data_IF_216109013892
#
_entry.id   IF_216109013892
#
_cell.length_a   1.000
_cell.length_b   1.000
_cell.length_c   1.000
_cell.angle_alpha   90.00
_cell.angle_beta   90.00
_cell.angle_gamma   90.00
#
_symmetry.space_group_name_H-M   'P 1'
#
loop_
_entity.id
_entity.type
_entity.pdbx_description
1 polymer ?
#
# COMPACT_ATOMS: atom_id res chain seq x y z
N UNK A 1 -0.51 44.34 23.47
CA UNK A 1 0.45 43.30 24.01
C UNK A 1 -0.06 42.24 23.09
N UNK A 2 1.32 41.66 22.66
CA UNK A 2 1.37 40.40 21.70
C UNK A 2 1.43 39.40 22.86
N UNK A 3 0.71 38.59 22.52
CA UNK A 3 0.74 37.06 23.77
C UNK A 3 1.87 36.22 23.02
N UNK A 4 3.07 36.25 23.79
CA UNK A 4 4.41 35.20 23.42
C UNK A 4 3.32 33.90 23.73
N UNK A 5 3.12 33.06 23.05
CA UNK A 5 2.60 32.07 22.91
C UNK A 5 3.79 30.65 23.30
N UNK A 6 3.81 30.55 24.45
CA UNK A 6 4.86 29.46 25.03
C UNK A 6 5.58 28.17 24.33
N UNK A 7 5.94 28.01 23.54
CA UNK A 7 6.05 26.88 22.69
C UNK A 7 6.51 25.52 23.48
N UNK A 8 5.76 24.64 24.12
CA UNK A 8 6.57 23.82 24.66
C UNK A 8 7.40 22.79 23.91
N UNK A 9 8.77 22.87 24.00
CA UNK A 9 9.46 21.99 23.30
C UNK A 9 9.68 20.83 24.26
N UNK A 10 9.38 19.77 23.61
CA UNK A 10 9.52 18.35 24.42
C UNK A 10 11.03 18.06 25.05
N UNK A 11 11.49 17.64 25.81
CA UNK A 11 13.11 18.05 26.23
C UNK A 11 13.87 16.74 25.78
N UNK A 12 13.16 15.73 25.33
CA UNK A 12 13.67 14.39 24.57
C UNK A 12 13.33 14.34 22.88
N UNK A 13 14.06 14.62 22.28
CA UNK A 13 14.16 14.71 20.65
C UNK A 13 13.95 12.89 20.58
N UNK A 14 13.59 12.87 19.89
CA UNK A 14 13.46 10.92 18.89
C UNK A 14 14.39 11.19 17.99
N UNK A 15 15.28 9.93 18.02
CA UNK A 15 15.98 9.38 16.74
C UNK A 15 15.47 10.06 15.66
N UNK A 16 14.23 9.00 15.29
CA UNK A 16 13.27 8.95 14.15
C UNK A 16 11.75 9.54 14.76
N UNK A 17 11.36 10.39 13.52
CA UNK A 17 10.07 11.02 13.53
C UNK A 17 9.47 10.60 12.45
N UNK A 18 8.01 9.28 12.37
CA UNK A 18 7.64 9.11 11.29
C UNK A 18 6.17 10.01 10.97
N UNK A 19 5.85 10.89 10.13
CA UNK A 19 4.62 11.54 10.18
C UNK A 19 3.77 10.67 8.91
N UNK A 20 2.70 10.19 9.70
CA UNK A 20 1.51 9.42 9.26
C UNK A 20 1.90 7.81 9.77
N UNK A 21 0.51 7.14 10.44
CA UNK A 21 0.35 6.28 11.42
C UNK A 21 -0.63 5.09 10.27
N UNK A 22 -0.37 5.57 8.96
CA UNK A 22 -1.06 4.30 8.14
C UNK A 22 0.08 2.90 8.36
N UNK A 23 0.03 1.71 7.78
CA UNK A 23 0.22 0.43 8.03
C UNK A 23 1.86 0.75 7.75
N UNK A 24 2.12 1.52 6.81
CA UNK A 24 3.84 1.91 6.42
C UNK A 24 4.37 2.67 7.26
N UNK A 25 3.88 3.43 7.84
CA UNK A 25 4.45 4.63 8.60
C UNK A 25 4.43 3.52 10.40
N UNK A 26 3.58 2.84 10.53
CA UNK A 26 3.25 1.74 11.28
C UNK A 26 4.77 0.64 11.49
N UNK A 27 4.45 0.51 10.48
CA UNK A 27 5.85 -0.95 10.16
C UNK A 27 7.02 -0.23 9.76
N UNK A 28 7.21 1.05 9.52
CA UNK A 28 8.82 1.44 9.81
C UNK A 28 8.64 2.02 11.27
N UNK A 29 8.04 1.93 11.89
CA UNK A 29 8.06 3.11 13.14
C UNK A 29 8.92 1.52 14.59
N UNK A 30 7.83 0.55 13.83
CA UNK A 30 8.13 -0.80 14.74
C UNK A 30 9.71 -1.30 14.26
N UNK A 31 10.05 -1.36 12.70
CA UNK A 31 11.21 -1.85 12.85
C UNK A 31 12.29 -1.26 13.55
N UNK A 32 12.54 0.09 13.36
CA UNK A 32 13.43 1.39 13.54
C UNK A 32 13.48 1.43 15.39
N UNK A 33 12.21 0.36 15.94
CA UNK A 33 12.40 0.65 17.50
C UNK A 33 12.92 -1.01 17.42
N UNK A 34 12.56 -2.16 16.98
CA UNK A 34 13.30 -3.05 16.89
C UNK A 34 15.02 -2.93 16.79
N UNK A 35 15.60 -2.27 15.77
CA UNK A 35 17.19 -1.57 16.02
C UNK A 35 17.40 -0.93 16.88
N UNK A 36 16.21 -0.16 18.30
CA UNK A 36 16.89 0.17 19.46
C UNK A 36 17.08 1.68 19.28
N UNK A 37 16.06 2.52 17.71
CA UNK A 37 15.87 3.88 17.36
C UNK A 37 14.63 4.35 18.36
N UNK A 38 15.22 5.32 19.33
CA UNK A 38 14.24 5.99 19.76
C UNK A 38 13.14 6.67 18.51
N UNK A 39 12.01 6.37 18.75
CA UNK A 39 11.08 6.29 17.74
C UNK A 39 9.95 7.30 18.02
N UNK A 40 9.08 7.74 17.00
CA UNK A 40 7.67 8.98 17.47
C UNK A 40 7.43 8.88 16.52
N UNK A 41 5.54 8.60 16.72
CA UNK A 41 4.51 8.78 15.46
C UNK A 41 4.01 10.22 15.84
N UNK A 42 3.49 10.55 14.62
CA UNK A 42 2.60 11.84 13.86
C UNK A 42 1.66 11.52 13.34
N UNK A 43 0.45 10.78 14.15
CA UNK A 43 -1.06 10.81 12.82
C UNK A 43 -2.38 11.17 13.73
N UNK A 44 -3.30 11.71 13.53
CA UNK A 44 -4.86 12.14 14.10
C UNK A 44 -5.24 10.65 14.63
N UNK A 45 -4.89 9.56 13.56
CA UNK A 45 -5.66 8.09 13.85
C UNK A 45 -4.76 7.25 13.29
N UNK A 46 -3.82 6.86 14.50
CA UNK A 46 -2.84 5.58 13.83
C UNK A 46 -3.71 4.68 13.83
N UNK A 47 -3.44 3.55 12.45
CA UNK A 47 -3.93 2.54 11.89
C UNK A 47 -5.42 2.96 11.37
N UNK A 48 -5.21 3.81 10.88
CA UNK A 48 -6.43 4.44 9.71
C UNK A 48 -5.77 4.32 8.28
N UNK A 49 -6.34 5.46 7.72
CA UNK A 49 -6.36 5.40 6.19
C UNK A 49 -6.07 4.41 5.10
N UNK A 50 -6.02 4.43 4.32
CA UNK A 50 -6.02 3.63 3.13
C UNK A 50 -6.36 2.04 3.70
N UNK A 51 -5.89 1.56 4.55
CA UNK A 51 -5.67 0.47 5.07
C UNK A 51 -7.31 -0.25 5.79
N UNK A 52 -7.89 0.85 5.83
CA UNK A 52 -9.33 0.44 6.77
C UNK A 52 -10.19 0.45 5.07
N UNK A 53 -9.61 0.44 4.16
CA UNK A 53 -10.31 -0.05 3.04
C UNK A 53 -9.98 -0.89 1.97
N UNK A 54 -8.85 -1.49 1.74
CA UNK A 54 -8.04 -2.46 1.81
C UNK A 54 -8.34 -3.53 1.40
N UNK A 55 -7.99 -4.50 0.35
CA UNK A 55 -8.65 -5.91 0.34
C UNK A 55 -7.37 -6.78 1.15
N UNK A 56 -6.51 -6.76 1.11
CA UNK A 56 -5.37 -7.34 1.47
C UNK A 56 -4.92 -8.22 0.46
N UNK A 57 -5.28 -8.22 -0.39
CA UNK A 57 -4.63 -9.25 -1.30
C UNK A 57 -2.75 -8.73 -1.50
N UNK A 58 -2.50 -10.16 -1.32
CA UNK A 58 -0.40 -10.42 -1.78
C UNK A 58 -0.40 -10.92 -2.60
N UNK A 59 -0.66 -10.50 -4.20
CA UNK A 59 -1.45 -11.12 -5.13
C UNK A 59 0.04 -9.89 -6.00
N UNK A 60 1.56 -10.61 -5.51
CA UNK A 60 2.69 -10.53 -6.41
C UNK A 60 2.59 -10.43 -8.16
N UNK A 61 2.04 -12.17 -8.30
CA UNK A 61 1.68 -12.67 -9.59
C UNK A 61 0.68 -12.34 -10.48
N UNK A 62 -0.56 -12.17 -9.74
CA UNK A 62 -2.14 -12.12 -10.56
C UNK A 62 -2.26 -10.41 -10.82
N UNK A 63 -1.39 -10.05 -10.21
CA UNK A 63 -1.30 -8.10 -9.93
C UNK A 63 -0.33 -7.86 -11.13
N UNK A 64 0.84 -8.54 -11.49
CA UNK A 64 1.75 -8.11 -12.33
C UNK A 64 1.10 -7.54 -14.15
N UNK A 65 1.26 -6.22 -13.76
CA UNK A 65 0.78 -4.89 -14.88
C UNK A 65 2.30 -4.93 -16.09
N UNK A 66 1.60 -5.00 -17.34
CA UNK A 66 3.15 -4.23 -18.27
C UNK A 66 2.99 -2.67 -17.37
N UNK A 67 4.44 -2.38 -18.00
CA UNK A 67 5.01 -1.54 -17.77
C UNK A 67 5.66 -1.72 -16.63
N UNK A 68 5.19 -2.63 -15.64
CA UNK A 68 5.15 -2.34 -13.80
C UNK A 68 6.44 -3.69 -13.56
N UNK A 69 7.23 -4.00 -14.69
CA UNK A 69 8.18 -5.05 -14.48
C UNK A 69 9.11 -4.47 -13.32
N UNK A 70 9.55 -3.50 -13.25
CA UNK A 70 10.17 -3.10 -12.04
C UNK A 70 9.79 -3.12 -10.77
N UNK A 71 8.69 -2.72 -10.70
CA UNK A 71 7.57 -2.99 -8.99
C UNK A 71 7.90 -4.42 -9.08
N UNK A 72 8.16 -5.04 -10.02
CA UNK A 72 7.75 -7.15 -9.83
C UNK A 72 8.95 -7.33 -8.66
N UNK A 73 9.81 -7.49 -8.80
CA UNK A 73 11.28 -7.63 -8.27
C UNK A 73 10.95 -7.50 -6.21
N UNK A 74 10.10 -6.15 -6.45
CA UNK A 74 9.78 -5.47 -5.10
C UNK A 74 8.54 -6.31 -4.13
N UNK A 75 7.89 -6.97 -5.09
CA UNK A 75 6.34 -7.25 -4.68
C UNK A 75 7.15 -9.06 -4.75
N UNK A 76 7.47 -9.38 -5.25
CA UNK A 76 7.87 -10.87 -5.30
C UNK A 76 9.00 -11.32 -3.82
N UNK A 77 10.09 -10.20 -3.90
CA UNK A 77 10.65 -9.98 -2.39
C UNK A 77 9.99 -9.79 -1.19
N UNK A 78 8.49 -8.96 -1.40
CA UNK A 78 7.95 -8.84 0.05
C UNK A 78 6.79 -9.97 0.35
N UNK A 79 6.58 -10.97 -1.05
CA UNK A 79 5.34 -11.68 -0.96
C UNK A 79 6.53 -13.14 -0.06
N UNK A 80 7.70 -13.56 -0.16
CA UNK A 80 8.07 -14.22 0.39
C UNK A 80 8.25 -14.25 1.72
N UNK A 81 8.46 -12.99 2.09
CA UNK A 81 8.87 -12.22 3.54
C UNK A 81 7.86 -12.49 4.20
N UNK A 82 6.52 -12.73 4.02
CA UNK A 82 5.05 -12.12 4.83
C UNK A 82 4.88 -13.34 5.59
N UNK A 83 5.67 -14.74 4.95
CA UNK A 83 4.94 -15.72 6.18
C UNK A 83 5.44 -15.44 7.34
N UNK A 84 6.75 -15.25 7.56
CA UNK A 84 7.77 -14.68 8.71
C UNK A 84 7.57 -13.54 9.27
N UNK A 85 7.28 -12.77 8.49
CA UNK A 85 6.52 -11.34 9.06
C UNK A 85 4.98 -11.43 10.10
N UNK A 86 4.52 -12.49 9.09
CA UNK A 86 2.99 -12.59 9.62
C UNK A 86 3.45 -12.68 11.37
N UNK A 87 4.14 -14.15 11.41
CA UNK A 87 4.54 -14.86 12.59
C UNK A 87 5.19 -13.91 14.15
N UNK A 88 6.12 -13.33 13.39
CA UNK A 88 6.34 -12.22 14.19
C UNK A 88 5.89 -11.02 14.59
N UNK A 89 5.04 -10.90 13.79
CA UNK A 89 4.02 -9.42 14.29
C UNK A 89 2.92 -10.08 15.00
N UNK A 90 2.30 -11.23 15.10
CA UNK A 90 1.86 -12.21 15.74
C UNK A 90 2.33 -12.26 17.47
N UNK A 91 3.57 -12.74 16.94
CA UNK A 91 3.99 -13.42 18.28
C UNK A 91 4.38 -11.83 19.49
N UNK A 92 4.75 -10.40 18.62
CA UNK A 92 4.92 -8.95 19.07
C UNK A 92 3.92 -8.71 19.51
N UNK A 93 2.96 -8.84 18.78
CA UNK A 93 1.06 -7.93 19.37
C UNK A 93 0.20 -8.83 19.95
N UNK A 94 0.60 -10.14 19.93
CA UNK A 94 -0.51 -11.14 20.63
C UNK A 94 -1.86 -10.90 19.87
N UNK A 95 -1.68 -11.01 18.74
CA UNK A 95 -3.19 -10.32 18.00
C UNK A 95 -2.92 -11.52 16.47
N UNK A 96 -3.80 -12.40 16.02
CA UNK A 96 -3.97 -12.78 14.19
C UNK A 96 -4.17 -11.92 14.01
N UNK A 97 -3.07 -11.68 12.52
CA UNK A 97 -3.62 -10.65 10.95
C UNK A 97 -4.39 -11.31 10.14
N UNK A 98 -5.07 -12.11 10.10
CA UNK A 98 -5.55 -12.86 9.23
C UNK A 98 -4.94 -13.21 8.31
N UNK A 99 -3.73 -13.75 8.17
CA UNK A 99 -2.94 -14.18 6.99
C UNK A 99 -3.18 -15.33 6.47
N UNK A 100 -3.57 -15.69 5.36
CA UNK A 100 -4.17 -17.01 4.92
C UNK A 100 -3.58 -17.06 3.48
N UNK A 101 -2.52 -18.53 3.52
CA UNK A 101 -1.79 -19.14 2.67
C UNK A 101 -3.14 -19.76 1.75
N UNK A 102 -4.30 -19.26 1.27
CA UNK A 102 -5.27 -19.58 0.21
C UNK A 102 -4.99 -19.79 -1.37
N UNK A 103 -3.88 -19.09 -1.67
CA UNK A 103 -3.70 -18.69 -3.37
C UNK A 103 -5.21 -17.96 -3.63
N UNK A 104 -4.51 -17.39 -5.05
CA UNK A 104 -5.62 -16.56 -6.03
C UNK A 104 -5.75 -17.60 -7.15
N UNK A 105 -7.22 -17.58 -7.61
CA UNK A 105 -7.83 -17.98 -9.01
C UNK A 105 -8.08 -16.58 -9.69
N UNK A 106 -7.21 -15.98 -10.55
CA UNK A 106 -7.81 -15.28 -11.86
C UNK A 106 -8.44 -15.96 -13.06
N UNK A 107 -9.87 -15.11 -13.07
CA UNK A 107 -10.51 -15.84 -14.40
C UNK A 107 -11.11 -15.33 -15.43
N UNK A 108 -11.65 -16.02 -16.70
CA UNK A 108 -12.08 -15.78 -17.21
C UNK A 108 -13.27 -16.06 -17.84
N UNK A 109 -14.87 -14.80 -18.23
CA UNK A 109 -15.78 -15.01 -18.80
C UNK A 109 -16.08 -14.98 -19.69
N UNK A 110 -15.34 -14.61 -20.50
CA UNK A 110 -15.73 -14.82 -21.98
C UNK A 110 -14.50 -14.81 -23.05
N UNK A 111 -13.94 -14.97 -24.05
CA UNK A 111 -12.95 -15.02 -25.23
C UNK A 111 -12.30 -14.20 -25.14
N UNK A 112 -12.40 -12.98 -24.84
CA UNK A 112 -11.16 -11.66 -24.87
C UNK A 112 -10.95 -11.38 -23.13
N UNK A 113 -11.43 -11.62 -22.54
CA UNK A 113 -10.87 -12.13 -20.73
C UNK A 113 -9.81 -12.89 -21.24
N UNK A 114 -10.31 -14.11 -21.55
CA UNK A 114 -9.42 -15.42 -21.74
C UNK A 114 -8.36 -14.99 -22.72
N UNK A 115 -7.90 -14.26 -23.78
CA UNK A 115 -7.75 -14.02 -24.21
C UNK A 115 -6.21 -12.76 -23.37
N UNK A 116 -6.81 -12.24 -22.65
CA UNK A 116 -5.93 -11.49 -21.90
C UNK A 116 -5.12 -12.36 -20.66
N UNK A 117 -5.96 -13.18 -20.30
CA UNK A 117 -5.33 -13.93 -18.93
C UNK A 117 -4.29 -14.85 -19.85
N UNK A 118 -4.10 -15.38 -21.25
CA UNK A 118 -2.98 -15.89 -21.53
C UNK A 118 -2.11 -15.04 -21.75
N UNK A 119 -2.31 -14.14 -22.43
CA UNK A 119 -0.94 -12.99 -22.36
C UNK A 119 -0.11 -12.41 -21.46
N UNK A 120 -1.24 -12.27 -20.07
CA UNK A 120 -1.14 -12.87 -18.72
C UNK A 120 0.23 -13.69 -18.00
N UNK A 121 -0.17 -14.57 -18.30
CA UNK A 121 -0.08 -16.23 -18.40
C UNK A 121 1.35 -16.39 -18.68
N UNK A 122 1.74 -16.24 -20.18
CA UNK A 122 2.74 -15.91 -20.75
C UNK A 122 3.66 -14.84 -20.61
N UNK A 123 3.12 -14.04 -19.58
CA UNK A 123 4.09 -12.81 -19.15
C UNK A 123 4.75 -13.51 -18.27
N UNK A 124 4.22 -14.08 -17.31
CA UNK A 124 4.45 -14.73 -15.85
C UNK A 124 5.22 -15.61 -15.89
N UNK A 125 5.18 -16.48 -17.26
CA UNK A 125 6.28 -17.81 -17.45
C UNK A 125 7.66 -17.12 -18.14
N UNK A 126 7.67 -16.09 -18.80
CA UNK A 126 8.82 -15.06 -18.87
C UNK A 126 9.84 -14.71 -17.78
N UNK A 127 8.51 -14.37 -16.73
CA UNK A 127 9.37 -13.84 -15.87
C UNK A 127 9.73 -14.57 -14.47
N UNK A 128 9.47 -15.92 -14.58
CA UNK A 128 10.22 -16.86 -14.01
C UNK A 128 8.91 -17.17 -13.17
N UNK A 129 7.43 -16.84 -12.97
CA UNK A 129 7.03 -16.54 -12.13
C UNK A 129 6.06 -17.94 -12.19
N UNK A 130 5.45 -18.75 -11.30
CA UNK A 130 4.50 -19.73 -11.03
C UNK A 130 2.92 -19.46 -11.80
N UNK A 131 2.29 -20.08 -12.30
CA UNK A 131 1.08 -19.90 -12.18
C UNK A 131 0.43 -21.30 -13.05
N UNK A 132 -0.53 -21.47 -13.15
CA UNK A 132 -1.16 -22.53 -13.68
C UNK A 132 -2.40 -22.48 -14.35
N UNK A 133 -2.40 -22.93 -15.80
CA UNK A 133 -3.38 -23.01 -16.34
C UNK A 133 -4.75 -23.71 -16.60
N UNK A 134 -5.70 -23.39 -15.87
CA UNK A 134 -6.90 -24.43 -15.80
C UNK A 134 -8.28 -23.96 -16.99
N UNK A 135 -9.27 -25.32 -17.19
CA UNK A 135 -10.19 -24.85 -18.18
C UNK A 135 -11.42 -24.34 -17.21
N UNK A 136 -12.79 -23.88 -17.61
CA UNK A 136 -13.70 -23.63 -16.74
C UNK A 136 -13.96 -24.39 -15.66
N UNK A 137 -13.94 -25.60 -15.97
CA UNK A 137 -14.60 -27.09 -15.38
C UNK A 137 -13.66 -27.29 -14.44
N UNK A 138 -12.37 -27.10 -14.12
CA UNK A 138 -11.13 -27.33 -12.96
C UNK A 138 -11.31 -25.63 -12.46
N UNK A 139 -11.34 -24.83 -13.21
CA UNK A 139 -11.81 -23.28 -11.91
C UNK A 139 -12.95 -23.44 -11.37
N UNK A 140 -13.95 -24.22 -11.55
CA UNK A 140 -15.32 -24.68 -11.36
C UNK A 140 -15.32 -25.70 -10.00
N UNK A 141 -14.55 -26.61 -10.02
CA UNK A 141 -14.53 -27.46 -9.15
C UNK A 141 -13.59 -26.84 -8.25
N UNK A 142 -12.46 -25.96 -8.33
CA UNK A 142 -11.89 -25.16 -7.25
C UNK A 142 -12.60 -24.34 -6.30
N UNK A 143 -13.80 -23.90 -7.20
CA UNK A 143 -13.90 -22.64 -6.68
C UNK A 143 -16.11 -23.22 -7.47
N UNK A 144 -16.86 -23.80 -6.30
CA UNK A 144 -17.87 -24.32 -7.00
C UNK A 144 -19.01 -23.21 -7.31
N UNK A 145 -18.71 -22.14 -6.62
CA UNK A 145 -19.93 -21.18 -6.66
C UNK A 145 -19.29 -19.71 -7.48
N UNK A 146 -18.48 -20.12 -8.70
CA UNK A 146 -18.13 -19.58 -9.89
C UNK A 146 -19.41 -20.01 -10.87
N UNK A 147 -20.13 -19.00 -11.54
CA UNK A 147 -20.34 -19.03 -12.56
C UNK A 147 -20.55 -19.89 -13.75
N UNK A 148 -21.61 -20.94 -14.43
CA UNK A 148 -20.93 -21.69 -15.57
C UNK A 148 -20.59 -20.81 -16.38
N UNK A 149 -20.48 -20.14 -16.30
CA UNK A 149 -19.79 -18.89 -17.97
C UNK A 149 -18.39 -18.81 -17.96
N UNK A 150 -17.66 -19.47 -16.74
CA UNK A 150 -16.36 -19.09 -16.42
C UNK A 150 -15.71 -20.36 -17.50
N UNK A 151 -14.53 -19.70 -18.29
CA UNK A 151 -14.26 -20.43 -19.67
C UNK A 151 -13.27 -20.65 -19.39
N UNK A 152 -12.11 -20.33 -18.00
CA UNK A 152 -11.00 -20.37 -18.06
C UNK A 152 -10.03 -19.45 -16.84
N UNK A 153 -8.50 -19.90 -16.41
CA UNK A 153 -8.53 -19.17 -15.03
C UNK A 153 -7.02 -19.53 -15.39
N UNK A 154 -6.58 -18.67 -15.11
CA UNK A 154 -4.61 -19.26 -14.18
C UNK A 154 -4.82 -18.92 -12.23
N UNK A 155 -4.57 -20.05 -11.89
CA UNK A 155 -4.39 -20.26 -10.28
C UNK A 155 -2.81 -19.99 -9.93
N UNK A 156 -2.78 -19.16 -8.85
CA UNK A 156 -1.55 -18.81 -8.46
C UNK A 156 -1.79 -18.86 -6.80
N UNK A 157 -0.87 -20.42 -6.32
CA UNK A 157 -1.01 -21.02 -5.13
C UNK A 157 0.28 -19.55 -4.34
N UNK A 158 0.59 -18.79 -4.32
CA UNK A 158 1.54 -18.31 -4.08
C UNK A 158 1.16 -16.92 -3.72
N UNK A 159 -0.02 -16.32 -4.28
CA UNK A 159 -0.68 -15.03 -4.12
C UNK A 159 -1.78 -15.17 -2.80
N UNK A 160 -1.36 -14.67 -1.72
CA UNK A 160 -2.13 -14.87 -0.50
C UNK A 160 -3.23 -13.69 -0.45
N UNK A 161 -3.58 -13.68 1.23
CA UNK A 161 -4.43 -12.72 1.75
C UNK A 161 -3.88 -12.49 2.97
N UNK A 162 -4.02 -11.13 3.54
CA UNK A 162 -4.15 -10.77 5.24
C UNK A 162 -5.67 -9.65 5.33
N UNK A 163 -5.90 -9.70 6.92
CA UNK A 163 -6.64 -9.03 7.02
C UNK A 163 -6.25 -7.52 7.28
N UNK A 164 -6.36 -6.02 6.43
CA UNK A 164 -5.76 -4.96 6.67
C UNK A 164 -6.27 -4.53 7.77
N UNK A 165 -6.66 -4.23 8.15
CA UNK A 165 -7.63 -3.87 9.46
C UNK A 165 -6.79 -4.77 10.67
N UNK A 166 -6.70 -5.70 11.19
CA UNK A 166 -5.89 -6.42 11.55
C UNK A 166 -5.04 -6.30 11.78
N UNK A 167 -4.17 -6.44 10.56
CA UNK A 167 -2.80 -6.02 10.17
C UNK A 167 -2.16 -4.64 10.87
N UNK A 168 -3.12 -3.38 10.65
CA UNK A 168 -3.15 -2.31 11.57
C UNK A 168 -3.21 -1.96 12.59
N UNK A 169 -3.96 -3.09 13.43
CA UNK A 169 -4.01 -3.00 14.40
C UNK A 169 -2.73 -3.83 15.43
N UNK A 170 -2.23 -5.25 14.69
CA UNK A 170 -1.47 -5.17 15.28
C UNK A 170 -0.23 -5.00 15.18
N UNK A 171 0.27 -3.94 14.16
CA UNK A 171 1.61 -3.01 14.19
C UNK A 171 1.28 -2.07 14.47
N UNK A 172 0.47 -1.44 15.34
CA UNK A 172 -0.06 -0.50 16.63
C UNK A 172 0.34 -1.06 17.76
N UNK A 173 -0.02 -2.09 18.61
CA UNK A 173 0.08 -2.70 19.29
C UNK A 173 1.58 -3.19 19.51
N UNK A 174 2.30 -3.92 18.08
CA UNK A 174 3.45 -3.80 18.33
C UNK A 174 4.31 -2.85 18.39
N UNK A 175 3.96 -1.77 17.75
CA UNK A 175 4.86 -0.84 18.14
C UNK A 175 4.30 0.48 19.61
N UNK A 176 3.67 0.17 20.34
CA UNK A 176 3.26 0.49 21.61
C UNK A 176 3.98 -0.55 22.39
N UNK A 177 4.43 -1.75 22.44
CA UNK A 177 4.67 -2.95 22.78
C UNK A 177 6.42 -2.36 23.09
N UNK A 178 7.34 -2.30 21.52
CA UNK A 178 7.83 -1.42 21.26
C UNK A 178 8.74 -0.24 22.09
N UNK A 179 7.94 0.34 22.65
CA UNK A 179 7.87 1.53 23.25
C UNK A 179 8.28 3.08 22.18
N UNK A 180 7.64 2.56 21.08
CA UNK A 180 7.23 4.08 20.30
C UNK A 180 6.46 4.92 20.84
N UNK A 181 6.46 5.80 20.55
CA UNK A 181 5.69 7.39 21.13
C UNK A 181 4.78 7.92 19.98
N UNK A 182 3.38 7.66 20.54
CA UNK A 182 1.75 7.92 19.70
C UNK A 182 1.79 9.69 19.90
N UNK A 183 1.79 11.06 18.69
CA UNK A 183 1.08 12.10 19.08
C UNK A 183 0.08 11.88 18.35
N UNK A 184 -1.01 11.62 18.76
CA UNK A 184 -2.18 11.87 17.77
C UNK A 184 -2.40 13.62 17.57
N UNK A 185 -2.21 13.87 16.92
CA UNK A 185 -2.51 15.35 16.46
C UNK A 185 -2.51 15.22 14.76
N UNK A 186 -2.43 16.54 14.16
CA UNK A 186 -1.96 16.68 12.49
C UNK A 186 -0.41 17.28 12.49
N UNK A 187 0.23 16.88 11.82
CA UNK A 187 1.30 17.87 11.46
C UNK A 187 0.93 18.92 10.69
N UNK A 188 1.45 20.01 11.27
CA UNK A 188 0.97 21.01 10.32
C UNK A 188 2.35 21.79 9.43
N UNK A 189 3.33 21.16 9.35
CA UNK A 189 4.39 21.78 9.03
C UNK A 189 5.82 20.55 9.39
N UNK A 190 6.36 20.20 8.00
CA UNK A 190 7.86 20.41 8.50
C UNK A 190 8.78 21.20 9.36
N UNK A 191 9.41 20.65 10.12
CA UNK A 191 10.89 21.40 11.04
C UNK A 191 11.74 21.20 9.98
N UNK A 192 12.57 22.71 9.50
CA UNK A 192 13.68 22.53 8.68
C UNK A 192 14.98 23.57 9.52
N UNK A 193 16.00 22.99 9.92
CA UNK A 193 16.70 23.88 10.70
C UNK A 193 18.72 23.51 9.98
N UNK A 194 18.65 24.45 9.99
CA UNK A 194 20.31 24.53 9.27
C UNK A 194 20.28 23.68 7.72
N UNK A 195 19.32 23.64 7.02
CA UNK A 195 19.69 23.20 5.58
C UNK A 195 19.31 21.53 5.71
N UNK A 196 18.23 21.00 6.62
CA UNK A 196 17.97 19.52 7.24
C UNK A 196 16.41 19.82 7.79
N UNK A 197 16.36 18.75 7.43
CA UNK A 197 14.84 17.99 8.25
C UNK A 197 15.08 17.57 9.82
N UNK A 198 14.58 18.59 10.86
CA UNK A 198 14.59 18.25 12.12
C UNK A 198 13.71 18.36 13.17
N UNK A 199 12.51 17.83 12.73
CA UNK A 199 11.14 17.38 13.35
C UNK A 199 10.10 17.72 12.91
N UNK A 200 9.22 17.99 13.66
CA UNK A 200 7.59 18.72 12.77
C UNK A 200 6.49 19.57 13.74
N UNK A 201 5.99 20.64 13.36
CA UNK A 201 5.21 21.28 13.98
C UNK A 201 3.89 20.63 13.68
N UNK A 202 3.39 20.64 15.15
CA UNK A 202 2.07 20.02 15.21
C UNK A 202 1.04 20.92 15.26
N UNK A 203 -0.64 20.66 14.54
CA UNK A 203 -1.47 21.61 14.34
C UNK A 203 -1.90 22.62 15.88
N UNK A 204 -1.63 21.77 16.98
CA UNK A 204 -1.33 22.14 18.48
C UNK A 204 -0.85 22.79 18.57
N UNK A 205 0.33 23.50 17.78
CA UNK A 205 1.66 24.50 18.31
C UNK A 205 2.84 23.22 18.70
N UNK A 206 2.86 22.41 18.95
CA UNK A 206 3.71 21.76 19.23
C UNK A 206 4.84 21.38 18.83
N UNK A 207 6.12 21.39 19.04
CA UNK A 207 7.50 21.17 18.11
C UNK A 207 7.63 19.98 18.57
N UNK A 208 7.86 19.09 17.72
CA UNK A 208 8.75 17.52 18.01
C UNK A 208 10.26 17.73 17.14
N UNK A 209 10.94 17.47 17.94
CA UNK A 209 12.55 17.39 16.99
C UNK A 209 12.99 16.27 17.03
N UNK A 210 13.48 15.78 16.15
CA UNK A 210 13.88 14.75 15.66
C UNK A 210 15.41 14.55 14.16
N UNK A 211 16.28 13.23 14.90
CA UNK A 211 17.18 13.42 14.30
C UNK A 211 17.00 13.11 12.79
N UNK A 212 16.01 12.21 12.25
CA UNK A 212 15.41 11.91 11.25
C UNK A 212 13.91 12.06 11.16
N UNK A 213 13.60 12.29 9.78
CA UNK A 213 12.32 12.26 9.50
C UNK A 213 12.07 11.67 8.41
N UNK A 214 11.01 10.39 8.98
CA UNK A 214 10.21 9.83 7.34
C UNK A 214 8.63 10.10 7.17
N UNK A 215 8.91 10.60 5.95
CA UNK A 215 7.09 11.08 5.65
C UNK A 215 6.49 9.87 5.15
N UNK A 216 5.48 9.50 5.75
CA UNK A 216 4.69 8.41 5.39
C UNK A 216 3.17 8.79 5.24
N UNK A 217 2.73 9.51 5.16
CA UNK A 217 1.40 10.20 5.16
C UNK A 217 0.64 9.73 3.82
N UNK A 218 0.80 8.51 2.90
CA UNK A 218 -0.02 8.30 2.29
C UNK A 218 -0.37 9.30 1.01
N UNK A 219 -1.63 9.72 0.53
CA UNK A 219 -2.12 10.13 -0.51
C UNK A 219 -1.97 12.29 0.12
N UNK A 220 -1.79 12.01 1.48
CA UNK A 220 -1.44 13.91 1.66
C UNK A 220 -0.06 13.91 1.70
N UNK A 221 1.18 12.89 1.45
CA UNK A 221 2.27 12.67 1.63
C UNK A 221 2.99 14.74 0.81
N UNK A 222 2.36 14.33 -0.61
CA UNK A 222 2.55 15.82 -1.11
C UNK A 222 1.76 17.20 -0.78
N UNK A 223 1.16 17.05 0.32
CA UNK A 223 0.59 17.89 0.80
C UNK A 223 1.14 18.86 2.40
N UNK A 224 2.12 17.83 2.88
CA UNK A 224 2.85 18.11 4.34
C UNK A 224 3.06 19.82 3.86
N UNK A 225 3.36 21.12 4.36
CA UNK A 225 3.92 21.86 4.60
C UNK A 225 5.24 22.16 4.82
N UNK A 226 5.86 23.19 4.60
CA UNK A 226 7.49 23.37 4.86
C UNK A 226 8.29 22.22 4.18
N UNK A 227 7.94 21.50 3.04
CA UNK A 227 8.72 20.85 2.02
C UNK A 227 9.26 22.05 0.88
N UNK A 228 10.51 22.09 0.63
CA UNK A 228 11.13 22.82 -0.61
C UNK A 228 10.16 21.97 -1.76
N UNK A 229 10.35 22.32 -2.61
CA UNK A 229 9.62 22.15 -4.14
C UNK A 229 10.35 21.15 -4.53
N UNK A 230 11.69 20.66 -4.36
CA UNK A 230 12.13 19.75 -4.69
C UNK A 230 12.16 18.37 -4.33
N UNK A 231 11.59 18.31 -3.33
CA UNK A 231 11.65 17.29 -2.39
C UNK A 231 9.80 17.00 -2.36
N UNK A 232 9.02 17.14 -2.59
CA UNK A 232 7.59 17.06 -3.00
C UNK A 232 7.39 15.87 -3.09
N UNK A 233 6.98 14.95 -2.48
CA UNK A 233 6.47 13.81 -3.70
C UNK A 233 5.76 13.78 -3.98
N UNK A 234 5.76 13.21 -5.91
CA UNK A 234 4.50 13.78 -6.66
C UNK A 234 3.56 12.28 -6.59
N UNK A 235 2.73 12.28 -5.48
CA UNK A 235 1.73 11.45 -4.79
C UNK A 235 0.32 12.00 -5.08
N UNK A 236 -0.68 11.17 -5.60
CA UNK A 236 -2.20 12.32 -5.79
C UNK A 236 -2.71 10.36 -5.23
N UNK A 237 -4.36 11.20 -4.86
CA UNK A 237 -5.38 10.38 -4.00
C UNK A 237 -5.98 9.38 -5.31
N UNK A 238 -6.34 8.30 -5.16
CA UNK A 238 -7.04 7.17 -6.32
C UNK A 238 -7.93 6.99 -5.73
N UNK A 239 -9.29 7.17 -5.97
CA UNK A 239 -9.94 6.80 -5.10
C UNK A 239 -10.82 5.29 -5.66
N UNK A 240 -10.71 4.45 -4.44
CA UNK A 240 -11.50 3.09 -4.09
C UNK A 240 -12.60 2.58 -3.41
N UNK A 241 -13.94 2.12 -4.16
CA UNK A 241 -14.68 1.61 -3.34
C UNK A 241 -14.88 0.36 -3.36
N UNK A 242 -15.22 0.06 -2.05
CA UNK A 242 -15.36 -1.72 -1.52
C UNK A 242 -16.85 -2.03 -1.07
N UNK A 243 -17.23 -3.18 -1.13
CA UNK A 243 -18.28 -3.66 -0.36
C UNK A 243 -17.90 -4.78 0.65
N UNK A 244 -18.74 -5.17 1.51
CA UNK A 244 -17.97 -5.61 2.72
C UNK A 244 -19.61 -6.44 2.47
N UNK A 245 -19.79 -7.89 2.81
CA UNK A 245 -21.20 -8.96 3.03
C UNK A 245 -20.47 -9.91 3.63
N UNK A 246 -21.38 -10.21 4.48
CA UNK A 246 -21.64 -11.23 5.32
C UNK A 246 -22.10 -12.66 5.08
N UNK A 247 -21.23 -14.12 4.82
CA UNK A 247 -21.55 -15.26 4.63
C UNK A 247 -22.20 -15.59 5.67
N UNK A 248 -23.13 -16.02 5.25
CA UNK A 248 -24.02 -17.09 6.68
C UNK A 248 -23.75 -18.26 6.78
N UNK A 249 -23.41 -18.80 8.07
CA UNK A 249 -23.03 -20.05 7.89
C UNK A 249 -23.70 -21.27 7.08
N UNK A 250 -25.07 -21.17 6.72
CA UNK A 250 -25.62 -21.94 5.63
C UNK A 250 -25.03 -22.11 4.29
N UNK A 251 -24.28 -21.40 4.28
CA UNK A 251 -23.32 -20.84 2.69
C UNK A 251 -21.82 -21.33 2.91
N UNK A 252 -21.06 -21.22 4.37
CA UNK A 252 -20.14 -21.67 4.22
C UNK A 252 -19.59 -23.15 4.12
N UNK A 253 -18.09 -22.82 3.34
CA UNK A 253 -17.38 -21.51 2.94
C UNK A 253 -17.97 -21.25 1.27
N UNK A 254 -18.33 -20.05 1.41
CA UNK A 254 -19.16 -19.73 -0.11
C UNK A 254 -17.80 -19.93 -0.99
N UNK A 255 -16.77 -18.87 -0.56
CA UNK A 255 -15.43 -19.01 -1.43
C UNK A 255 -14.20 -19.70 -0.57
N UNK A 256 -12.89 -20.54 -1.11
CA UNK A 256 -12.21 -20.90 -0.40
C UNK A 256 -10.72 -20.14 -0.61
N UNK A 257 -10.46 -19.53 -1.70
CA UNK A 257 -9.57 -18.36 -1.99
C UNK A 257 -9.85 -17.27 -2.56
N UNK A 258 -9.09 -16.06 -2.84
CA UNK A 258 -9.30 -14.97 -3.85
C UNK A 258 -9.72 -15.45 -4.95
N UNK A 259 -10.73 -15.03 -5.30
CA UNK A 259 -10.94 -15.00 -7.16
C UNK A 259 -11.05 -13.80 -7.69
N UNK A 260 -10.55 -13.45 -8.48
CA UNK A 260 -10.20 -12.31 -9.54
C UNK A 260 -11.10 -12.41 -10.96
N UNK A 261 -10.79 -11.38 -11.35
CA UNK A 261 -11.51 -11.65 -13.35
C UNK A 261 -11.48 -10.17 -13.55
N UNK A 262 -11.58 -9.64 -15.06
CA UNK A 262 -11.97 -8.67 -15.59
C UNK A 262 -13.27 -8.82 -16.12
N UNK A 263 -14.33 -8.15 -15.72
CA UNK A 263 -15.55 -8.15 -16.19
C UNK A 263 -15.55 -7.04 -16.81
N UNK A 264 -16.31 -6.94 -18.53
CA UNK A 264 -16.58 -6.02 -19.19
C UNK A 264 -15.33 -4.33 -19.16
N UNK A 265 -13.99 -4.74 -18.81
CA UNK A 265 -13.17 -3.62 -18.91
C UNK A 265 -13.02 -3.65 -17.26
N UNK A 266 -13.87 -3.71 -16.37
CA UNK A 266 -13.45 -3.59 -14.91
C UNK A 266 -13.06 -4.56 -14.56
N UNK A 267 -11.58 -4.39 -13.23
CA UNK A 267 -11.17 -5.23 -12.44
C UNK A 267 -12.29 -5.43 -10.91
N UNK A 268 -12.14 -6.75 -10.76
CA UNK A 268 -13.11 -7.29 -9.93
C UNK A 268 -12.30 -8.22 -9.09
N UNK A 269 -12.69 -8.47 -7.64
CA UNK A 269 -11.91 -9.27 -7.18
C UNK A 269 -12.80 -9.57 -5.64
N UNK A 270 -13.09 -10.86 -5.26
CA UNK A 270 -13.58 -11.17 -3.91
C UNK A 270 -12.90 -12.02 -3.38
N UNK A 271 -12.76 -11.67 -2.13
CA UNK A 271 -11.50 -11.70 -0.85
C UNK A 271 -12.28 -12.39 0.41
N UNK A 272 -12.53 -13.78 0.57
CA UNK A 272 -12.99 -14.51 1.75
C UNK A 272 -12.24 -14.27 2.63
N UNK A 273 -13.40 -14.24 3.92
CA UNK A 273 -12.02 -14.03 5.48
C UNK A 273 -12.69 -15.40 6.12
N UNK A 274 -11.88 -15.63 7.50
CA UNK A 274 -12.18 -16.69 7.82
C UNK A 274 -13.82 -16.25 8.67
N UNK A 275 -13.65 -15.22 9.01
CA UNK A 275 -15.29 -14.92 10.04
C UNK A 275 -16.01 -14.66 9.33
N UNK A 276 -16.16 -15.39 7.72
CA UNK A 276 -16.92 -15.23 7.00
C UNK A 276 -17.90 -14.02 6.47
N UNK A 277 -16.46 -12.97 6.35
CA UNK A 277 -16.38 -11.54 5.78
C UNK A 277 -16.35 -11.76 4.65
N UNK A 278 -16.70 -11.63 3.04
CA UNK A 278 -16.63 -11.37 1.80
C UNK A 278 -16.11 -9.96 1.72
N UNK A 279 -14.98 -9.59 1.06
CA UNK A 279 -14.58 -8.27 0.47
C UNK A 279 -14.30 -8.41 -0.91
N UNK A 280 -15.62 -7.33 -1.30
CA UNK A 280 -15.71 -7.07 -2.98
C UNK A 280 -15.23 -5.88 -3.45
N UNK A 281 -14.25 -5.86 -4.48
CA UNK A 281 -13.72 -4.75 -4.71
C UNK A 281 -13.06 -4.90 -6.39
N UNK A 282 -12.51 -3.17 -6.82
CA UNK A 282 -12.62 -2.16 -6.33
C UNK A 282 -12.63 -0.88 -7.54
N UNK A 283 -13.19 -0.46 -7.16
CA UNK A 283 -13.54 0.61 -8.23
C UNK A 283 -12.01 1.41 -8.44
N UNK A 284 -11.53 2.24 -9.68
CA UNK A 284 -10.49 3.13 -9.27
C UNK A 284 -11.19 4.13 -10.39
N UNK A 285 -11.00 5.67 -9.30
CA UNK A 285 -11.42 7.01 -9.60
C UNK A 285 -10.61 8.15 -9.35
N UNK A 286 -10.03 8.70 -10.93
CA UNK A 286 -9.54 9.97 -10.22
C UNK A 286 -10.49 11.32 -9.93
N UNK A 287 -11.11 11.24 -8.75
CA UNK A 287 -11.67 12.46 -7.68
C UNK A 287 -11.40 13.05 -6.92
N UNK A 288 -9.53 13.17 -6.83
CA UNK A 288 -9.28 13.94 -5.98
C UNK A 288 -9.12 13.01 -4.39
N UNK A 289 -9.85 14.45 -3.68
CA UNK A 289 -10.06 14.27 -1.81
C UNK A 289 -11.41 13.25 -1.81
N UNK A 290 -12.48 13.28 -2.55
CA UNK A 290 -13.45 12.60 -2.70
C UNK A 290 -13.78 11.00 -2.40
N UNK A 291 -14.33 11.38 -1.25
CA UNK A 291 -14.25 9.45 -0.39
C UNK A 291 -15.96 9.06 -0.35
N UNK A 292 -16.94 9.94 -1.24
CA UNK A 292 -18.36 9.62 -0.92
C UNK A 292 -18.62 8.33 -1.76
N UNK A 293 -19.58 7.25 -1.34
CA UNK A 293 -19.60 6.02 -1.63
C UNK A 293 -20.62 6.53 -2.69
N UNK A 294 -20.63 6.05 -4.41
CA UNK A 294 -21.56 6.16 -5.08
C UNK A 294 -22.57 5.22 -5.56
N UNK A 295 -23.80 5.30 -5.48
CA UNK A 295 -24.81 4.37 -6.42
C UNK A 295 -24.29 3.67 -7.33
N UNK A 296 -23.55 4.35 -8.14
CA UNK A 296 -22.64 4.05 -9.60
C UNK A 296 -21.96 3.15 -9.33
N UNK A 297 -20.79 3.02 -8.53
CA UNK A 297 -19.84 2.44 -7.88
C UNK A 297 -20.09 0.96 -6.63
N UNK A 298 -21.27 0.97 -6.42
CA UNK A 298 -21.68 0.14 -5.90
C UNK A 298 -22.86 -0.78 -6.54
N UNK A 299 -23.24 -0.48 -7.49
CA UNK A 299 -23.85 -0.98 -8.53
C UNK A 299 -22.76 -1.91 -9.41
N UNK A 300 -21.98 -0.94 -10.05
CA UNK A 300 -20.81 -1.61 -10.94
C UNK A 300 -19.76 -3.23 -10.01
N UNK A 301 -19.90 -2.54 -8.67
CA UNK A 301 -19.26 -3.80 -8.07
C UNK A 301 -20.34 -5.17 -7.53
N UNK A 302 -21.43 -4.93 -7.42
CA UNK A 302 -22.14 -5.83 -7.17
C UNK A 302 -22.29 -6.63 -8.65
N UNK A 303 -22.51 -5.74 -9.61
CA UNK A 303 -23.02 -6.47 -11.36
C UNK A 303 -22.00 -7.18 -11.06
N UNK A 304 -20.55 -7.02 -11.36
CA UNK A 304 -19.45 -7.99 -11.93
C UNK A 304 -18.94 -8.71 -10.56
N UNK A 305 -19.24 -8.35 -10.00
CA UNK A 305 -19.45 -9.70 -8.64
C UNK A 305 -20.55 -10.65 -9.11
N UNK A 306 -22.00 -10.30 -9.60
CA UNK A 306 -22.94 -11.14 -9.78
C UNK A 306 -22.50 -11.83 -10.83
N UNK A 307 -21.93 -11.61 -11.96
CA UNK A 307 -20.96 -12.19 -13.31
C UNK A 307 -20.44 -13.28 -12.42
N UNK A 308 -19.42 -12.79 -12.02
CA UNK A 308 -18.53 -13.81 -11.44
C UNK A 308 -18.68 -14.73 -10.46
N UNK A 309 -19.89 -14.12 -9.69
CA UNK A 309 -20.15 -15.72 -8.51
C UNK A 309 -21.83 -15.13 -8.28
N UNK A 310 -22.82 -15.68 -9.06
CA UNK A 310 -24.02 -15.55 -9.21
C UNK A 310 -24.55 -15.42 -7.75
N UNK A 311 -24.68 -16.38 -6.60
CA UNK A 311 -24.99 -16.33 -5.04
C UNK A 311 -24.65 -15.24 -4.45
N UNK A 312 -23.31 -14.65 -4.77
CA UNK A 312 -23.19 -13.28 -4.25
C UNK A 312 -24.43 -12.60 -3.76
N UNK A 313 -25.40 -12.11 -4.85
CA UNK A 313 -26.82 -11.38 -4.32
C UNK A 313 -27.29 -11.68 -2.46
N UNK A 314 -27.31 -13.37 -2.66
CA UNK A 314 -28.25 -13.83 -1.45
C UNK A 314 -27.30 -13.40 0.12
N UNK A 315 -26.13 -12.25 -0.08
CA UNK A 315 -25.41 -12.31 1.03
C UNK A 315 -25.66 -10.98 1.39
N UNK A 316 -25.77 -10.65 2.88
CA UNK A 316 -25.80 -9.37 3.59
C UNK A 316 -25.11 -8.37 3.09
N UNK A 317 -25.40 -7.31 2.59
CA UNK A 317 -24.77 -6.37 2.72
C UNK A 317 -24.19 -5.35 3.93
N UNK A 318 -23.18 -5.58 4.65
CA UNK A 318 -22.82 -5.07 5.36
C UNK A 318 -22.39 -3.60 5.43
N UNK A 319 -21.31 -3.46 4.80
CA UNK A 319 -20.32 -1.83 4.82
C UNK A 319 -20.24 -1.69 3.24
N UNK A 320 -20.40 -0.43 2.69
CA UNK A 320 -19.77 0.00 1.72
C UNK A 320 -18.74 1.42 2.46
N UNK A 321 -17.64 1.10 2.14
CA UNK A 321 -16.76 2.25 2.26
C UNK A 321 -15.85 2.51 0.60
N UNK A 322 -15.32 3.88 0.68
CA UNK A 322 -14.45 4.40 0.14
C UNK A 322 -13.04 5.09 0.64
N UNK A 323 -11.84 4.63 -0.02
CA UNK A 323 -11.18 5.11 0.31
C UNK A 323 -10.01 5.51 -0.67
N UNK A 324 -8.16 6.52 -0.36
CA UNK A 324 -7.50 6.91 -1.25
C UNK A 324 -6.05 6.29 -0.88
N UNK A 325 -5.82 5.50 -2.77
CA UNK A 325 -4.45 5.21 -3.06
C UNK A 325 -3.46 6.35 -2.84
N UNK A 326 -2.10 6.01 -2.24
CA UNK A 326 -1.59 6.85 -2.79
C UNK A 326 -0.96 6.59 -3.57
N UNK A 327 -1.03 7.28 -5.20
CA UNK A 327 -0.18 6.74 -6.54
C UNK A 327 0.57 7.98 -6.76
N UNK A 328 1.75 7.05 -7.06
CA UNK A 328 3.11 8.01 -7.69
C UNK A 328 2.85 8.00 -9.22
N UNK A 329 3.51 8.64 -10.11
CA UNK A 329 3.36 8.56 -11.51
C UNK A 329 3.43 7.08 -12.05
N UNK A 330 4.55 6.11 -11.54
CA UNK A 330 4.88 4.92 -11.80
C UNK A 330 4.17 4.07 -11.15
N UNK A 331 3.36 4.51 -10.34
CA UNK A 331 2.63 3.18 -9.20
C UNK A 331 3.42 2.40 -8.29
N UNK A 332 4.61 3.02 -8.52
CA UNK A 332 5.35 2.14 -7.63
C UNK A 332 5.70 2.70 -6.36
N UNK A 333 6.28 2.73 -5.11
CA UNK A 333 6.61 3.40 -3.97
C UNK A 333 7.86 4.31 -4.34
N UNK A 334 7.86 5.27 -3.12
CA UNK A 334 8.92 6.27 -3.20
C UNK A 334 9.26 5.76 -1.53
N UNK A 335 11.02 5.21 -1.55
CA UNK A 335 11.70 4.67 -0.68
C UNK A 335 12.76 5.60 -0.32
N UNK A 336 12.98 5.84 0.64
CA UNK A 336 14.57 6.16 0.77
C UNK A 336 15.08 7.83 1.00
N UNK A 337 15.80 8.44 0.84
CA UNK A 337 16.57 10.00 1.50
C UNK A 337 15.84 10.63 0.23
N UNK A 338 16.28 12.17 0.09
CA UNK A 338 15.40 13.09 -0.27
C UNK A 338 16.88 13.97 -0.35
N UNK A 339 16.95 15.14 -1.45
CA UNK A 339 17.80 16.03 -1.63
C UNK A 339 17.87 16.73 0.19
N UNK A 340 16.86 16.91 0.22
CA UNK A 340 16.72 17.25 1.69
C UNK A 340 17.22 16.65 2.85
N UNK A 341 18.24 16.41 3.96
CA UNK A 341 18.62 16.02 4.53
C UNK A 341 18.28 15.54 5.35
N UNK A 342 18.14 14.05 6.00
CA UNK A 342 17.32 14.09 7.67
C UNK A 342 15.53 13.86 7.13
N UNK A 343 15.11 14.03 5.61
CA UNK A 343 13.82 13.89 5.48
C UNK A 343 13.99 12.65 4.57
N UNK A 344 13.36 11.10 4.48
CA UNK A 344 13.04 10.53 3.91
C UNK A 344 11.75 9.55 3.54
N UNK A 345 11.10 9.56 2.21
CA UNK A 345 9.72 9.22 1.74
C UNK A 345 9.96 7.61 2.11
N UNK A 346 8.44 7.30 2.72
CA UNK A 346 7.78 5.61 2.44
C UNK A 346 6.52 5.92 2.12
N UNK A 347 6.54 6.27 1.19
CA UNK A 347 4.86 6.45 0.06
C UNK A 347 4.59 6.01 -0.63
N UNK A 348 3.56 6.58 -1.25
CA UNK A 348 3.14 6.51 -3.22
C UNK A 348 3.08 4.84 -3.67
N UNK A 349 3.10 4.16 -2.00
CA UNK A 349 2.46 2.51 -2.83
C UNK A 349 1.26 1.89 -3.67
N UNK A 350 -0.01 3.19 -3.76
CA UNK A 350 -0.50 2.67 -4.40
C UNK A 350 -1.69 1.85 -4.00
N UNK A 351 -1.72 0.78 -4.90
CA UNK A 351 -2.58 -0.92 -4.58
C UNK A 351 -1.91 -1.68 -3.97
N UNK A 352 -0.69 -1.35 -3.40
CA UNK A 352 0.38 -3.07 -3.24
C UNK A 352 1.05 -2.16 -2.02
N UNK A 353 0.67 -1.28 -0.89
CA UNK A 353 0.73 -1.00 0.35
C UNK A 353 1.02 -1.97 1.44
N UNK A 354 -0.25 -3.03 0.88
CA UNK A 354 -0.52 -4.10 2.06
C UNK A 354 0.69 -4.84 1.78
N UNK A 355 0.90 -5.61 1.00
CA UNK A 355 1.88 -6.50 -0.49
C UNK A 355 3.18 -6.17 0.73
N UNK A 356 3.42 -4.76 -0.07
CA UNK A 356 5.04 -4.04 0.44
C UNK A 356 5.17 -4.15 1.70
N UNK A 357 4.15 -4.10 2.94
CA UNK A 357 4.41 -4.25 4.35
C UNK A 357 5.87 -5.07 4.85
N UNK A 358 6.14 -5.74 4.44
CA UNK A 358 7.58 -6.22 5.20
C UNK A 358 8.72 -5.83 4.71
N UNK A 359 8.80 -5.70 3.33
CA UNK A 359 10.44 -5.11 2.22
C UNK A 359 10.26 -3.71 2.83
N UNK A 360 9.29 -2.97 2.87
CA UNK A 360 9.31 -1.50 3.01
C UNK A 360 9.95 -1.30 4.57
N UNK A 361 9.34 -2.19 5.63
CA UNK A 361 10.05 -2.40 6.87
C UNK A 361 11.22 -2.22 7.09
N UNK A 362 11.74 -3.12 6.35
CA UNK A 362 12.88 -3.69 6.63
C UNK A 362 14.01 -2.79 5.83
N UNK A 363 13.22 -2.29 4.65
CA UNK A 363 14.47 -1.12 3.72
C UNK A 363 14.51 -0.14 4.55
N UNK A 364 13.52 0.22 5.47
CA UNK A 364 13.84 1.69 5.71
C UNK A 364 14.48 1.65 7.36
N UNK A 365 14.24 0.89 8.02
CA UNK A 365 15.24 0.32 9.30
C UNK A 365 16.59 0.17 8.79
N UNK A 366 17.44 -0.48 7.50
CA UNK A 366 18.32 -0.52 7.29
C UNK A 366 18.40 0.98 7.09
N UNK A 367 17.81 1.45 6.06
CA UNK A 367 18.33 3.28 5.81
C UNK A 367 18.90 3.49 7.10
N UNK A 368 17.29 3.78 8.12
CA UNK A 368 17.47 4.59 9.16
C UNK A 368 18.82 4.47 10.07
N UNK A 369 19.65 2.99 9.78
CA UNK A 369 20.51 2.64 10.94
C UNK A 369 21.83 2.91 10.38
N UNK A 370 21.79 2.33 8.65
CA UNK A 370 23.18 2.22 8.38
C UNK A 370 23.36 3.62 7.33
N UNK A 371 22.65 4.43 6.97
CA UNK A 371 22.29 5.41 6.06
C UNK A 371 22.36 4.42 4.45
N UNK A 372 22.14 3.85 4.28
CA UNK A 372 22.26 3.35 2.98
C UNK A 372 20.76 2.10 2.92
N UNK A 373 20.09 2.58 1.42
CA UNK A 373 19.21 2.12 1.18
C UNK A 373 19.48 0.39 0.22
N UNK A 374 18.87 -0.91 0.62
CA UNK A 374 18.80 -2.14 1.00
C UNK A 374 18.90 -2.03 -0.92
N UNK A 375 19.62 -3.01 -1.46
CA UNK A 375 19.58 -3.13 -3.33
C UNK A 375 18.07 -3.24 -4.01
N UNK A 376 17.24 -3.75 -3.00
CA UNK A 376 16.13 -4.06 -3.53
C UNK A 376 15.21 -3.32 -3.57
N UNK A 377 15.64 -1.76 -2.74
CA UNK A 377 14.61 -0.91 -2.49
C UNK A 377 15.23 0.51 -3.50
N UNK A 378 16.62 0.12 -3.82
CA UNK A 378 16.78 1.25 -4.82
C UNK A 378 16.52 1.99 -5.91
N UNK A 379 16.00 1.17 -6.55
CA UNK A 379 14.93 1.45 -7.77
C UNK A 379 13.92 2.32 -7.66
N UNK A 380 13.55 2.43 -6.09
CA UNK A 380 12.31 3.16 -6.14
C UNK A 380 12.81 4.79 -5.01
N UNK A 381 14.22 4.97 -5.15
CA UNK A 381 14.28 6.12 -4.65
C UNK A 381 13.51 7.52 -5.30
N UNK A 382 13.51 8.44 -4.20
CA UNK A 382 12.71 9.61 -4.56
C UNK A 382 13.51 10.64 -6.16
N UNK A 383 14.82 10.30 -5.94
CA UNK A 383 14.90 10.77 -7.34
C UNK A 383 15.06 10.44 -8.50
N UNK A 384 14.68 9.11 -8.60
CA UNK A 384 13.95 8.88 -9.94
C UNK A 384 13.16 9.66 -10.57
N UNK A 385 12.48 10.69 -10.33
CA UNK A 385 11.65 11.80 -10.54
C UNK A 385 12.05 13.10 -10.28
N UNK A 386 13.68 12.90 -10.56
CA UNK A 386 14.54 14.40 -10.22
C UNK A 386 14.73 14.99 -12.15
N UNK A 387 14.37 15.85 -12.68
CA UNK A 387 14.74 16.28 -13.43
C UNK A 387 15.88 15.97 -13.82
N UNK A 388 16.31 15.06 -14.95
CA UNK A 388 17.37 15.03 -15.74
C UNK A 388 18.63 16.31 -15.26
N UNK A 389 19.71 16.45 -15.14
CA UNK A 389 20.44 17.79 -14.80
C UNK A 389 20.64 17.82 -16.53
N UNK A 390 20.59 19.53 -16.88
CA UNK A 390 20.27 20.15 -17.87
C UNK A 390 22.32 20.22 -17.98
N UNK A 391 22.56 19.28 -19.23
CA UNK A 391 23.63 19.27 -19.73
C UNK A 391 24.18 21.00 -19.85
N UNK A 392 25.73 21.10 -19.37
CA UNK A 392 25.84 22.63 -19.52
C UNK A 392 25.74 22.84 -21.06
N UNK A 393 25.61 24.08 -21.24
CA UNK A 393 25.47 24.44 -22.60
C UNK A 393 26.60 24.80 -22.80
N UNK A 394 27.35 23.85 -24.10
CA UNK A 394 28.35 24.05 -24.76
C UNK A 394 28.17 25.81 -25.47
N UNK A 395 29.49 26.41 -24.95
CA UNK A 395 29.45 27.74 -25.64
C UNK A 395 30.09 27.53 -26.53
N UNK A 396 29.37 27.95 -27.57
CA UNK A 396 29.46 28.18 -29.04
C UNK A 396 30.54 28.87 -29.23
N UNK A 397 31.89 28.91 -29.10
CA UNK A 397 32.48 30.09 -29.63
C UNK A 397 32.21 30.61 -30.84
N UNK A 398 31.99 32.11 -31.07
CA UNK A 398 31.76 32.58 -32.08
C UNK A 398 33.19 32.80 -32.64
N UNK A 399 33.60 32.23 -33.63
CA UNK A 399 34.68 32.64 -34.87
C UNK A 399 34.31 34.13 -35.28
N UNK A 400 35.14 34.77 -35.06
CA UNK A 400 35.16 35.97 -35.59
C UNK A 400 35.95 36.12 -36.93
N UNK A 401 35.14 36.24 -37.88
CA UNK A 401 35.50 36.47 -39.26
C UNK A 401 36.89 37.90 -39.06
N UNK A 402 38.08 37.00 -40.07
CA UNK A 402 39.04 37.93 -40.34
C UNK A 402 38.90 39.29 -41.58
#
# INVERSE_FOLDING_TARGET
MRSSGNTSVSAQGSDVLVIGGGIIGLVTAWRAAQHGLRTAVVDPEPGGGAAQVAAGMLAAVTELHYGEQMLLGLNVASAARYPAFAAELEAASGQDIGFRACGTLAVALDSDDRAHLRELHALQQRSGLESEWLTGRECRRLEPMLAPGVRGGLRVDGDHQVDPRRLAAALLTACERAGVVFHRDWVERLGVARGRAAGAVLAAGTVLAADQVVLAAGSRSGRLAGLPDEVVPPVRPVKGQVLRLTVPAAYAPFLTRTVRAVVRGSHVYLVPRENGELVVGATSEEMGWDTTVTAGGVYELLRDAHELVPGITELPLTETRAGLRPASPDNAPLLGPTALPGLHLATGHHRNGVLLTPVTGDAMAELLTTGELPAVARPFAPGRFAPAPVPPSSSVRQEQPA
#
